data_IF_189567119210
#
_entry.id   IF_189567119210
#
_cell.length_a   1.000
_cell.length_b   1.000
_cell.length_c   1.000
_cell.angle_alpha   90.00
_cell.angle_beta   90.00
_cell.angle_gamma   90.00
#
_symmetry.space_group_name_H-M   'P 1'
#
loop_
_entity.id
_entity.type
_entity.pdbx_description
1 polymer ?
#
# COMPACT_ATOMS: atom_id res chain seq x y z
N UNK A 1 -18.69 8.37 -6.74
CA UNK A 1 -16.66 8.40 -6.43
C UNK A 1 -16.23 8.00 -7.85
N UNK A 2 -15.23 8.60 -8.01
CA UNK A 2 -14.85 8.20 -9.63
C UNK A 2 -13.29 7.39 -9.10
N UNK A 3 -12.83 6.73 -8.64
CA UNK A 3 -11.99 5.24 -8.07
C UNK A 3 -11.67 5.05 -9.58
N UNK A 4 -10.37 5.51 -10.11
CA UNK A 4 -9.99 5.40 -11.54
C UNK A 4 -8.86 4.02 -10.88
N UNK A 5 -8.82 2.63 -11.66
CA UNK A 5 -7.83 2.20 -11.88
C UNK A 5 -6.38 2.61 -12.30
N UNK A 6 -5.25 2.03 -11.13
CA UNK A 6 -3.73 2.74 -11.64
C UNK A 6 -3.66 4.18 -11.23
N UNK A 7 -4.91 4.76 -10.51
CA UNK A 7 -4.42 6.03 -9.35
C UNK A 7 -3.84 5.56 -8.32
N UNK A 8 -2.44 5.85 -7.98
CA UNK A 8 -2.10 5.82 -6.77
C UNK A 8 -2.93 6.74 -5.63
N UNK A 9 -2.99 6.36 -4.14
CA UNK A 9 -3.85 6.44 -3.31
C UNK A 9 -3.04 6.31 -1.92
N UNK A 10 -2.98 7.19 -0.74
CA UNK A 10 -1.99 7.66 0.39
C UNK A 10 -2.90 6.62 0.90
N UNK A 11 -2.89 5.20 1.72
CA UNK A 11 -3.25 4.62 3.05
C UNK A 11 -3.02 4.12 3.93
N UNK A 12 -3.59 3.72 5.03
CA UNK A 12 -3.27 3.98 6.63
C UNK A 12 -3.68 2.19 6.55
N UNK A 13 -2.41 1.82 6.88
CA UNK A 13 -3.07 0.00 7.61
C UNK A 13 -3.81 0.29 9.02
N UNK A 14 -4.93 -0.70 8.80
CA UNK A 14 -5.83 -0.62 9.65
C UNK A 14 -5.49 -2.04 10.41
N UNK A 15 -4.97 -3.51 9.81
CA UNK A 15 -4.83 -4.66 10.21
C UNK A 15 -4.00 -5.19 9.31
N UNK A 16 -3.29 -6.30 10.24
CA UNK A 16 -2.02 -6.93 9.08
C UNK A 16 -2.36 -8.74 9.41
N UNK A 17 -2.20 -9.47 8.40
CA UNK A 17 -2.65 -10.80 8.69
C UNK A 17 -1.20 -11.69 8.10
N UNK A 18 -1.31 -13.04 8.19
CA UNK A 18 -0.17 -13.52 7.45
C UNK A 18 -0.02 -13.66 5.92
N UNK A 19 -0.96 -13.30 5.28
CA UNK A 19 -1.66 -13.28 4.11
C UNK A 19 -1.58 -12.47 3.25
N UNK A 20 -1.12 -10.65 3.41
CA UNK A 20 -1.78 -9.46 3.52
C UNK A 20 -1.96 -8.56 4.64
N UNK A 21 -2.04 -7.16 4.48
CA UNK A 21 -2.58 -6.12 4.99
C UNK A 21 -3.95 -5.66 4.57
N UNK A 22 -4.41 -4.87 5.17
CA UNK A 22 -6.18 -4.37 5.32
C UNK A 22 -5.53 -2.87 5.37
N UNK A 23 -5.83 -1.96 4.74
CA UNK A 23 -5.42 -0.51 4.60
C UNK A 23 -6.77 0.18 4.12
N UNK A 24 -7.27 1.28 4.85
CA UNK A 24 -8.34 2.46 4.76
C UNK A 24 -7.69 3.47 3.69
N UNK A 25 -8.03 3.33 2.50
CA UNK A 25 -8.17 4.48 1.80
C UNK A 25 -9.02 5.75 1.88
N UNK A 26 -9.88 5.77 1.75
CA UNK A 26 -11.39 6.71 2.48
C UNK A 26 -12.69 5.75 3.72
N UNK A 27 -12.92 6.55 4.34
CA UNK A 27 -14.16 6.19 5.40
C UNK A 27 -15.03 5.58 4.57
N UNK A 28 -15.31 4.11 4.63
CA UNK A 28 -16.15 3.21 3.82
C UNK A 28 -15.74 2.52 2.24
N UNK A 29 -14.62 2.79 2.55
CA UNK A 29 -13.66 2.03 1.74
C UNK A 29 -12.68 1.23 2.04
N UNK A 30 -12.73 0.07 2.09
CA UNK A 30 -11.39 -1.17 2.35
C UNK A 30 -11.16 -1.30 1.53
N UNK A 31 -9.60 -1.33 1.57
CA UNK A 31 -8.41 -1.62 0.53
C UNK A 31 -7.55 -3.02 1.35
N UNK A 32 -7.87 -3.92 0.40
CA UNK A 32 -7.12 -5.00 0.98
C UNK A 32 -5.35 -5.59 -0.15
N UNK A 33 -4.06 -5.81 0.51
CA UNK A 33 -2.79 -5.81 0.19
C UNK A 33 -2.90 -6.97 0.39
N UNK A 34 -2.41 -8.14 -0.87
CA UNK A 34 -2.34 -9.46 -0.93
C UNK A 34 -0.60 -9.71 -0.57
N UNK A 35 -0.05 -10.54 0.27
CA UNK A 35 1.78 -10.42 0.26
C UNK A 35 1.87 -10.37 -0.85
N UNK A 36 1.93 -10.91 -2.13
CA UNK A 36 2.46 -10.81 -3.53
C UNK A 36 2.33 -9.50 -4.02
N UNK A 37 2.08 -8.66 -3.50
CA UNK A 37 1.09 -7.16 -3.96
C UNK A 37 2.07 -6.24 -3.12
N UNK A 38 3.04 -6.37 -1.93
CA UNK A 38 3.44 -5.69 -0.89
C UNK A 38 5.29 -6.26 -1.83
N UNK A 39 6.07 -6.66 -2.02
CA UNK A 39 7.21 -7.07 -2.87
C UNK A 39 6.83 -7.82 -3.57
N UNK A 40 8.02 -8.12 -4.42
CA UNK A 40 8.38 -8.79 -5.43
C UNK A 40 9.33 -9.84 -4.82
N UNK A 41 10.22 -9.38 -4.20
CA UNK A 41 11.03 -9.87 -2.87
C UNK A 41 9.98 -11.07 -2.24
N UNK A 42 10.41 -12.43 -1.57
CA UNK A 42 9.80 -13.29 -0.46
C UNK A 42 9.99 -12.86 0.71
N UNK A 43 9.08 -12.53 0.78
CA UNK A 43 8.19 -11.65 2.50
C UNK A 43 7.81 -13.01 3.36
N UNK A 44 8.21 -13.28 4.17
CA UNK A 44 7.59 -14.38 5.32
C UNK A 44 6.83 -13.77 5.99
N UNK A 45 7.33 -12.53 6.21
CA UNK A 45 6.13 -11.55 7.53
C UNK A 45 5.53 -10.57 7.06
N UNK A 46 4.50 -10.23 6.80
CA UNK A 46 3.88 -8.93 6.65
C UNK A 46 4.53 -7.80 7.35
N UNK A 47 4.30 -8.32 9.15
CA UNK A 47 4.56 -7.27 10.07
C UNK A 47 5.97 -6.62 9.82
N UNK A 48 7.25 -7.39 9.04
CA UNK A 48 8.45 -6.59 9.20
C UNK A 48 8.52 -5.28 7.97
N UNK A 49 7.07 -5.84 7.26
CA UNK A 49 7.58 -4.43 6.28
C UNK A 49 6.20 -3.68 6.51
N UNK A 50 5.25 -3.68 7.17
CA UNK A 50 4.51 -2.68 7.25
C UNK A 50 3.57 -2.94 8.63
N UNK A 51 3.42 -1.89 9.44
CA UNK A 51 2.82 -1.72 10.79
C UNK A 51 1.47 -1.27 10.88
N UNK A 52 0.45 -1.55 11.59
CA UNK A 52 -1.03 -0.74 12.07
C UNK A 52 -0.51 0.57 12.00
N UNK A 53 -1.10 1.24 11.28
CA UNK A 53 -1.26 3.01 11.74
C UNK A 53 -0.10 3.42 10.28
N UNK A 54 1.01 2.50 10.04
CA UNK A 54 1.14 2.98 8.97
C UNK A 54 0.41 3.77 7.63
N UNK A 55 1.23 4.68 7.32
CA UNK A 55 0.76 5.32 6.13
C UNK A 55 1.58 5.01 4.48
N UNK A 56 0.57 4.36 3.56
CA UNK A 56 1.80 4.04 2.64
C UNK A 56 1.22 4.01 1.43
N UNK A 57 1.98 4.69 0.18
CA UNK A 57 0.65 4.82 -1.12
C UNK A 57 1.02 3.54 -1.71
N UNK A 58 -0.22 3.32 -2.12
CA UNK A 58 -0.21 2.05 -2.74
C UNK A 58 -1.49 2.29 -3.96
N UNK A 59 -1.25 1.46 -5.17
CA UNK A 59 -1.81 1.95 -6.45
C UNK A 59 -3.26 0.57 -6.32
N UNK A 60 -4.55 1.25 -6.78
CA UNK A 60 -5.40 -0.07 -7.00
C UNK A 60 -5.47 -0.55 -8.50
N UNK A 61 -5.39 -1.87 -8.30
CA UNK A 61 -5.07 -2.98 -9.21
C UNK A 61 -6.75 -3.48 -9.38
N UNK A 62 -7.52 -3.80 -8.48
CA UNK A 62 -9.06 -4.15 -8.95
C UNK A 62 -10.14 -3.16 -7.78
N UNK A 63 -10.89 -3.12 -8.37
CA UNK A 63 -12.04 -2.38 -7.76
C UNK A 63 -13.65 -3.74 -7.80
N UNK A 64 -14.12 -3.78 -6.35
CA UNK A 64 -15.06 -4.28 -5.94
C UNK A 64 -16.11 -3.39 -5.55
N UNK A 65 -16.79 -2.86 -6.66
CA UNK A 65 -18.28 -1.90 -6.17
C UNK A 65 -19.33 -2.62 -5.46
N UNK A 66 -19.71 -4.03 -5.67
CA UNK A 66 -20.60 -4.69 -5.03
C UNK A 66 -20.17 -4.82 -3.39
N UNK A 67 -19.32 -4.61 -3.05
CA UNK A 67 -18.53 -4.66 -1.72
C UNK A 67 -17.92 -3.40 -1.11
N UNK A 68 -17.92 -2.62 -1.78
CA UNK A 68 -17.22 -1.28 -1.05
C UNK A 68 -15.59 -1.70 -1.27
N UNK A 69 -15.23 -3.13 -1.74
CA UNK A 69 -13.39 -3.19 -1.62
C UNK A 69 -12.63 -2.88 -2.74
N UNK A 70 -11.42 -2.43 -2.38
CA UNK A 70 -10.54 -2.39 -3.68
C UNK A 70 -9.17 -3.21 -3.25
N UNK A 71 -8.78 -3.95 -3.84
CA UNK A 71 -7.72 -4.73 -4.19
C UNK A 71 -6.09 -4.09 -4.26
N UNK A 72 -5.59 -3.74 -3.84
CA UNK A 72 -4.08 -2.57 -3.74
C UNK A 72 -2.92 -3.51 -3.67
N UNK A 73 -1.76 -2.74 -4.35
CA UNK A 73 -0.42 -2.80 -4.82
C UNK A 73 0.41 -2.25 -4.84
N UNK A 74 1.46 -2.14 -3.70
CA UNK A 74 2.57 -1.68 -2.88
C UNK A 74 3.93 -1.80 -4.08
N UNK A 75 4.14 -2.93 -4.53
CA UNK A 75 5.01 -2.71 -5.56
C UNK A 75 4.79 -2.15 -6.92
N UNK A 76 4.02 -2.60 -7.20
CA UNK A 76 3.78 -1.17 -8.18
C UNK A 76 4.27 -0.05 -8.39
N UNK A 77 4.26 0.49 -7.24
CA UNK A 77 5.04 2.00 -6.76
C UNK A 77 6.48 1.59 -6.68
N UNK A 78 6.78 0.52 -6.49
CA UNK A 78 8.79 0.30 -6.50
C UNK A 78 8.78 0.40 -7.83
N UNK A 79 7.76 0.15 -8.78
CA UNK A 79 8.94 0.07 -10.11
C UNK A 79 8.50 1.02 -10.86
N UNK A 80 7.50 1.99 -10.67
CA UNK A 80 7.28 3.32 -11.07
C UNK A 80 7.89 4.25 -10.57
N UNK A 81 8.59 4.32 -9.43
CA UNK A 81 9.26 5.04 -8.44
C UNK A 81 10.54 4.21 -7.52
N UNK A 82 11.32 4.27 -8.32
CA UNK A 82 12.74 3.97 -7.65
C UNK A 82 12.86 4.72 -6.29
N UNK A 83 13.03 4.03 -4.64
CA UNK A 83 13.14 4.61 -3.94
C UNK A 83 13.93 5.65 -3.90
N UNK A 84 14.41 6.39 -4.00
CA UNK A 84 16.01 7.61 -4.29
C UNK A 84 15.65 8.60 -3.65
N UNK A 85 14.86 9.00 -2.15
CA UNK A 85 14.66 10.11 -1.22
C UNK A 85 15.11 9.30 0.02
N UNK A 86 16.29 9.10 0.65
CA UNK A 86 17.04 9.44 1.43
C UNK A 86 17.26 11.01 1.35
N UNK A 87 16.38 11.41 2.23
CA UNK A 87 16.13 13.04 2.61
C UNK A 87 17.17 12.91 4.02
N UNK A 88 18.79 12.26 4.09
CA UNK A 88 19.42 13.02 4.99
C UNK A 88 19.82 14.57 4.86
N UNK A 89 19.65 15.25 5.83
CA UNK A 89 19.70 16.89 5.54
C UNK A 89 20.86 17.04 5.58
N UNK A 90 21.36 18.39 4.85
CA UNK A 90 22.62 18.99 4.77
C UNK A 90 22.67 19.36 6.47
N UNK A 91 24.01 19.06 6.85
CA UNK A 91 24.79 19.16 8.09
C UNK A 91 25.70 20.30 7.46
N UNK A 92 26.01 21.15 6.87
CA UNK A 92 26.61 22.28 6.44
C UNK A 92 27.94 22.08 8.26
N UNK A 93 28.69 22.41 7.66
CA UNK A 93 30.30 22.47 8.16
C UNK A 93 31.63 23.17 7.85
#
# INVERSE_FOLDING_TARGET
MNITKAMLFDVTIVSITPFGAFAQIIPGVDGLIHISQISTERINNVAQVLSIGDEVKAKIIEINEEQNRVSLSIRALKEEMPEDEEEEAEDAE
#
